data_IF_480959806896
#
_entry.id   IF_480959806896
#
_cell.length_a   1.000
_cell.length_b   1.000
_cell.length_c   1.000
_cell.angle_alpha   90.00
_cell.angle_beta   90.00
_cell.angle_gamma   90.00
#
_symmetry.space_group_name_H-M   'P 1'
#
loop_
_entity.id
_entity.type
_entity.pdbx_description
1 polymer ?
#
# COMPACT_ATOMS: atom_id res chain seq x y z
N UNK A 1 1.96 -24.19 -49.22
CA UNK A 1 2.06 -22.76 -48.04
C UNK A 1 0.25 -22.07 -48.20
N UNK A 2 -0.69 -22.43 -47.39
CA UNK A 2 -1.85 -21.90 -47.48
C UNK A 2 -1.64 -20.46 -46.61
N UNK A 3 -2.34 -19.58 -47.26
CA UNK A 3 -2.70 -18.13 -47.01
C UNK A 3 -3.43 -18.14 -45.25
N UNK A 4 -3.48 -19.21 -44.92
CA UNK A 4 -4.05 -19.14 -43.11
C UNK A 4 -3.01 -19.14 -42.45
N UNK A 5 -1.51 -19.81 -42.63
CA UNK A 5 -0.72 -20.10 -41.95
C UNK A 5 0.30 -18.34 -41.78
N UNK A 6 0.07 -17.66 -42.77
CA UNK A 6 0.45 -16.43 -42.97
C UNK A 6 -0.02 -16.02 -41.80
N UNK A 7 -1.61 -15.60 -42.06
CA UNK A 7 -2.25 -14.89 -41.05
C UNK A 7 -1.90 -15.28 -39.64
N UNK A 8 -1.51 -16.52 -39.45
CA UNK A 8 -1.43 -16.94 -38.44
C UNK A 8 0.03 -16.37 -37.32
N UNK A 9 1.22 -16.29 -38.46
CA UNK A 9 2.32 -15.91 -37.92
C UNK A 9 2.35 -14.54 -37.75
N UNK A 10 1.30 -13.45 -38.48
CA UNK A 10 1.33 -12.06 -38.08
C UNK A 10 0.58 -11.94 -36.87
N UNK A 11 -0.57 -12.55 -36.42
CA UNK A 11 -1.28 -12.29 -35.48
C UNK A 11 -0.47 -12.67 -34.41
N UNK A 12 0.35 -13.69 -34.38
CA UNK A 12 1.14 -14.16 -33.45
C UNK A 12 3.00 -13.02 -33.31
N UNK A 13 2.74 -12.33 -33.95
CA UNK A 13 3.75 -11.05 -34.01
C UNK A 13 3.68 -9.64 -33.72
N UNK A 14 2.34 -9.98 -33.94
CA UNK A 14 1.52 -8.36 -33.72
C UNK A 14 1.22 -8.11 -32.00
N UNK A 15 1.05 -9.62 -31.57
CA UNK A 15 0.65 -9.83 -30.09
C UNK A 15 1.91 -9.69 -28.80
N UNK A 16 3.06 -10.17 -30.02
CA UNK A 16 4.27 -9.35 -28.95
C UNK A 16 4.88 -8.32 -28.88
N UNK A 17 4.26 -7.71 -30.24
CA UNK A 17 4.57 -6.09 -30.11
C UNK A 17 3.96 -5.53 -29.24
N UNK A 18 2.67 -5.76 -29.03
CA UNK A 18 1.91 -5.01 -27.79
C UNK A 18 2.20 -5.41 -26.57
N UNK A 19 2.99 -6.11 -26.26
CA UNK A 19 3.31 -5.85 -24.98
C UNK A 19 5.01 -5.24 -24.77
N UNK A 20 5.51 -5.04 -25.67
CA UNK A 20 7.03 -3.79 -25.69
C UNK A 20 6.29 -2.52 -25.39
N UNK A 21 5.72 -1.99 -25.07
CA UNK A 21 5.24 -0.42 -24.77
C UNK A 21 5.64 -0.72 -22.77
N UNK A 22 6.57 -1.09 -22.68
CA UNK A 22 7.20 -0.65 -21.04
C UNK A 22 7.60 0.93 -21.12
N UNK A 23 6.81 1.07 -20.76
CA UNK A 23 7.45 2.53 -19.62
C UNK A 23 8.89 1.97 -19.19
N UNK A 24 9.80 3.03 -18.48
CA UNK A 24 11.20 3.07 -18.23
C UNK A 24 10.95 1.88 -17.11
N UNK A 25 11.78 0.60 -17.23
CA UNK A 25 11.43 -0.09 -16.36
C UNK A 25 12.03 0.42 -14.72
N UNK A 26 11.01 -0.12 -13.74
CA UNK A 26 11.52 0.60 -12.97
C UNK A 26 12.54 -0.21 -12.14
N UNK A 27 13.36 0.46 -11.41
CA UNK A 27 14.56 -0.77 -10.96
C UNK A 27 13.82 -1.50 -9.77
N UNK A 28 14.52 -2.57 -10.36
CA UNK A 28 14.10 -3.94 -9.19
C UNK A 28 14.33 -3.33 -7.46
N UNK A 29 14.13 -3.76 -6.67
CA UNK A 29 14.32 -4.04 -4.88
C UNK A 29 15.73 -3.09 -4.95
N UNK A 30 16.16 -2.47 -3.98
CA UNK A 30 17.54 -2.66 -3.91
C UNK A 30 18.25 -4.03 -3.38
N UNK A 31 19.23 -3.95 -3.28
CA UNK A 31 20.27 -4.67 -2.58
C UNK A 31 20.01 -5.31 -0.97
N UNK A 32 19.49 -6.57 -0.38
CA UNK A 32 19.24 -6.21 1.30
C UNK A 32 20.35 -5.54 1.61
N UNK A 33 20.12 -5.11 2.89
CA UNK A 33 20.89 -4.61 4.21
C UNK A 33 22.03 -6.17 4.44
N UNK A 34 23.27 -5.13 4.64
CA UNK A 34 24.15 -6.02 5.75
C UNK A 34 23.44 -6.86 7.03
N UNK A 35 23.74 -7.72 7.12
CA UNK A 35 23.39 -8.56 8.25
C UNK A 35 24.20 -7.88 9.62
N UNK A 36 23.64 -7.30 10.90
CA UNK A 36 24.61 -7.17 11.87
C UNK A 36 25.30 -8.20 12.50
N UNK A 37 26.55 -7.83 12.93
CA UNK A 37 26.40 -9.41 14.16
C UNK A 37 25.20 -9.67 14.84
N UNK A 38 25.15 -10.91 15.46
CA UNK A 38 24.50 -11.06 16.46
C UNK A 38 22.47 -11.13 16.64
N UNK A 39 21.86 -10.49 14.74
CA UNK A 39 21.41 -10.45 14.28
C UNK A 39 21.15 -11.72 13.60
N UNK A 40 19.45 -12.22 13.60
CA UNK A 40 19.25 -13.40 12.23
C UNK A 40 18.36 -12.58 11.05
N UNK A 41 18.26 -13.14 10.21
CA UNK A 41 17.37 -13.17 9.38
C UNK A 41 16.42 -13.96 9.50
N UNK A 42 15.05 -13.18 9.20
CA UNK A 42 14.11 -14.53 8.70
C UNK A 42 12.58 -13.19 8.25
N UNK A 43 11.55 -13.86 8.06
CA UNK A 43 10.71 -13.45 7.05
C UNK A 43 10.56 -12.07 8.14
N UNK A 44 9.67 -10.82 7.35
CA UNK A 44 9.29 -9.57 8.17
C UNK A 44 7.94 -10.16 9.15
N UNK A 45 7.82 -9.52 10.09
CA UNK A 45 6.87 -9.86 11.25
C UNK A 45 5.79 -8.82 11.22
N UNK A 46 5.87 -7.57 10.13
CA UNK A 46 4.72 -6.93 9.75
C UNK A 46 4.96 -6.53 8.39
N UNK A 47 3.88 -6.34 7.27
CA UNK A 47 4.12 -5.60 6.09
C UNK A 47 2.98 -4.74 5.93
N UNK A 48 3.11 -3.83 5.92
CA UNK A 48 2.18 -2.47 5.50
C UNK A 48 1.78 -2.41 3.74
N UNK A 49 0.63 -2.70 3.43
CA UNK A 49 0.29 -3.31 2.08
C UNK A 49 0.01 -2.09 1.45
N UNK A 50 -0.89 -1.07 1.88
CA UNK A 50 -1.57 0.39 1.55
C UNK A 50 -2.19 1.10 2.26
N UNK A 51 -3.05 2.32 1.89
CA UNK A 51 -3.39 2.39 0.37
C UNK A 51 -2.37 4.18 0.54
N UNK A 52 -1.94 3.81 -1.09
CA UNK A 52 -1.07 4.63 -1.32
C UNK A 52 -2.11 6.02 -1.18
N UNK A 53 -0.98 6.84 -0.79
CA UNK A 53 -1.88 8.14 -0.55
C UNK A 53 -2.61 8.47 0.47
N UNK A 54 -2.73 7.38 1.28
CA UNK A 54 -3.34 7.90 3.07
C UNK A 54 -2.31 7.83 4.19
N UNK A 55 -1.26 8.23 4.25
CA UNK A 55 -0.58 9.10 4.95
C UNK A 55 0.34 7.95 5.96
N UNK A 56 0.95 6.56 4.62
CA UNK A 56 1.44 5.59 5.69
C UNK A 56 2.97 5.90 5.54
N UNK A 57 3.37 6.87 4.98
CA UNK A 57 4.46 7.48 5.30
C UNK A 57 4.74 7.80 7.00
N UNK A 58 3.83 8.90 6.87
CA UNK A 58 3.79 9.20 8.48
C UNK A 58 3.42 8.32 9.13
N UNK A 59 2.40 7.36 9.31
CA UNK A 59 1.99 5.65 10.19
C UNK A 59 3.65 5.41 10.69
N UNK A 60 4.10 4.83 9.06
CA UNK A 60 5.30 3.87 9.59
C UNK A 60 6.33 4.54 9.80
N UNK A 61 6.68 5.98 9.92
CA UNK A 61 7.46 6.71 10.63
C UNK A 61 7.44 6.47 12.54
N UNK A 62 6.10 6.61 12.79
CA UNK A 62 5.59 6.62 14.16
C UNK A 62 6.06 5.31 14.66
N UNK A 63 5.67 4.23 13.64
CA UNK A 63 5.59 2.89 13.97
C UNK A 63 7.52 2.25 14.33
N UNK A 64 8.30 3.47 13.06
CA UNK A 64 9.74 3.05 12.97
C UNK A 64 10.49 3.81 14.30
N UNK A 65 9.77 4.34 15.16
CA UNK A 65 10.31 5.37 16.21
C UNK A 65 9.88 4.25 17.49
N UNK A 66 9.36 2.66 17.46
CA UNK A 66 9.59 2.09 18.48
C UNK A 66 10.89 1.11 18.76
N UNK A 67 11.53 1.21 19.94
CA UNK A 67 12.82 1.15 20.26
C UNK A 67 12.92 -0.55 20.05
N UNK A 68 11.60 -1.16 19.96
CA UNK A 68 11.83 -2.40 19.92
C UNK A 68 11.43 -2.70 18.32
N UNK A 69 11.05 -1.85 17.45
CA UNK A 69 11.23 -1.96 15.99
C UNK A 69 12.56 -1.80 15.38
N UNK A 70 13.44 -2.87 14.80
CA UNK A 70 14.31 -2.89 14.03
C UNK A 70 14.72 -2.35 12.36
N UNK A 71 15.66 -1.91 12.76
CA UNK A 71 16.00 -1.25 11.27
C UNK A 71 17.50 -1.35 11.22
N UNK A 72 18.06 -1.90 9.92
CA UNK A 72 19.24 -2.70 9.66
C UNK A 72 20.16 -1.86 9.44
N UNK A 73 19.06 -0.37 8.51
CA UNK A 73 19.85 0.57 7.98
C UNK A 73 19.77 0.12 6.65
N UNK A 74 19.60 1.86 5.93
CA UNK A 74 19.75 1.79 4.29
C UNK A 74 18.52 0.83 3.89
N UNK A 75 17.70 0.23 4.64
CA UNK A 75 16.46 -0.49 3.61
C UNK A 75 15.44 0.74 3.52
N UNK A 76 15.00 1.10 2.38
CA UNK A 76 13.70 1.91 2.23
C UNK A 76 12.74 1.56 2.55
N UNK A 77 11.76 2.32 2.67
CA UNK A 77 10.08 2.19 3.45
C UNK A 77 9.95 1.29 2.06
N UNK A 78 9.72 1.34 1.02
CA UNK A 78 9.08 0.74 0.75
C UNK A 78 10.21 0.40 -0.56
N UNK A 79 10.05 -1.23 -0.42
CA UNK A 79 10.75 -2.58 -0.91
C UNK A 79 10.22 -2.32 -2.71
N UNK A 80 9.38 -2.37 -2.96
CA UNK A 80 8.92 -2.76 -4.43
C UNK A 80 9.00 -4.32 -4.76
N UNK A 81 8.95 -5.24 -3.99
CA UNK A 81 10.12 -6.80 -4.54
C UNK A 81 8.73 -7.33 -5.02
N UNK A 82 7.47 -7.08 -4.76
CA UNK A 82 6.69 -8.01 -5.47
C UNK A 82 6.07 -6.90 -6.70
N UNK A 83 6.48 -6.12 -6.87
CA UNK A 83 6.10 -5.37 -7.80
C UNK A 83 6.27 -5.83 -9.47
N UNK A 84 6.68 -6.79 -9.73
CA UNK A 84 7.18 -7.96 -11.22
C UNK A 84 7.11 -9.11 -10.94
N UNK A 85 6.51 -9.56 -9.75
CA UNK A 85 6.55 -11.01 -9.57
C UNK A 85 5.49 -11.70 -10.03
N UNK A 86 4.81 -11.11 -10.76
CA UNK A 86 3.88 -11.51 -12.23
C UNK A 86 4.28 -11.97 -13.15
N UNK A 87 5.65 -11.89 -13.22
CA UNK A 87 6.45 -11.56 -14.28
C UNK A 87 6.67 -13.11 -14.78
N UNK A 88 6.91 -13.62 -13.76
CA UNK A 88 8.10 -15.07 -13.44
C UNK A 88 7.00 -15.63 -12.64
N UNK A 89 7.25 -17.13 -12.57
CA UNK A 89 6.85 -18.15 -11.13
C UNK A 89 8.15 -17.03 -9.98
N UNK A 90 6.90 -17.61 -8.64
CA UNK A 90 7.63 -16.94 -7.84
C UNK A 90 8.01 -18.30 -6.74
N UNK A 91 8.98 -18.05 -6.24
CA UNK A 91 9.81 -19.60 -5.57
C UNK A 91 10.57 -19.40 -4.12
N UNK A 92 10.80 -20.37 -3.79
CA UNK A 92 11.97 -20.32 -3.05
C UNK A 92 13.17 -19.10 -2.77
N UNK A 93 13.80 -19.41 -3.69
CA UNK A 93 14.72 -17.82 -3.88
C UNK A 93 14.43 -16.98 -3.64
N UNK A 94 12.80 -16.55 -4.30
CA UNK A 94 12.52 -15.47 -4.21
C UNK A 94 12.39 -14.92 -2.36
N UNK A 95 11.67 -15.85 -1.96
CA UNK A 95 11.10 -15.93 -0.21
C UNK A 95 12.69 -15.59 0.22
N UNK A 96 13.51 -16.50 0.34
CA UNK A 96 14.74 -16.57 0.98
C UNK A 96 15.54 -15.04 0.46
N UNK A 97 15.35 -14.51 -0.64
CA UNK A 97 15.58 -13.21 -0.72
C UNK A 97 14.84 -12.27 -0.19
N UNK A 98 13.54 -12.40 0.14
CA UNK A 98 12.68 -11.44 0.53
C UNK A 98 13.34 -10.75 2.18
N UNK A 99 13.26 -12.55 2.89
CA UNK A 99 13.21 -12.53 4.31
C UNK A 99 15.10 -11.46 4.22
N UNK A 100 16.22 -11.45 3.27
CA UNK A 100 16.88 -11.04 3.68
C UNK A 100 16.91 -9.25 4.26
N UNK A 101 15.96 -8.82 3.50
CA UNK A 101 15.54 -7.50 4.03
C UNK A 101 15.64 -7.17 5.43
N UNK A 102 15.32 -8.55 5.89
CA UNK A 102 14.33 -7.95 7.26
C UNK A 102 15.71 -9.10 8.77
N UNK A 103 16.82 -8.30 8.29
CA UNK A 103 17.59 -8.67 10.00
C UNK A 103 17.18 -8.24 10.87
N UNK A 104 16.94 -8.83 12.34
CA UNK A 104 16.27 -8.44 13.47
C UNK A 104 17.36 -8.90 14.45
N UNK A 105 17.67 -8.16 15.76
CA UNK A 105 18.05 -9.02 16.81
C UNK A 105 17.11 -9.67 17.81
N UNK A 106 17.41 -10.36 18.55
CA UNK A 106 16.06 -10.59 19.07
C UNK A 106 15.39 -10.54 20.16
N UNK A 107 14.17 -10.21 19.99
CA UNK A 107 13.01 -9.90 20.76
C UNK A 107 12.42 -8.59 20.42
N UNK A 108 12.96 -8.17 19.09
CA UNK A 108 12.39 -7.20 18.10
C UNK A 108 11.81 -7.43 17.07
N UNK A 109 10.69 -6.77 16.50
CA UNK A 109 10.13 -6.55 15.11
C UNK A 109 10.83 -6.23 14.07
N UNK A 110 10.84 -6.42 12.68
CA UNK A 110 10.96 -5.68 11.34
C UNK A 110 10.18 -5.91 10.43
N UNK A 111 9.90 -4.94 9.75
CA UNK A 111 8.97 -5.02 8.62
C UNK A 111 8.94 -4.06 7.41
N UNK A 112 8.31 -3.75 6.70
CA UNK A 112 8.27 -2.79 5.36
C UNK A 112 6.62 -2.17 4.97
N UNK A 113 7.04 -1.05 4.68
CA UNK A 113 5.33 -0.65 3.99
C UNK A 113 5.31 -0.60 3.01
N UNK A 114 5.26 -0.99 1.61
CA UNK A 114 4.70 -0.93 0.31
C UNK A 114 3.31 -0.55 -0.27
N UNK A 115 2.78 0.96 -0.08
CA UNK A 115 1.65 0.67 -0.29
C UNK A 115 0.76 0.29 -1.89
N UNK A 116 2.16 0.24 -2.90
CA UNK A 116 1.23 -0.50 -4.27
C UNK A 116 0.93 -1.58 -4.09
N UNK A 117 1.48 -2.80 -2.91
CA UNK A 117 0.75 -4.28 -2.95
C UNK A 117 -0.44 -4.08 -2.94
N UNK A 118 -1.23 -3.22 -2.09
CA UNK A 118 -2.68 -3.29 -1.67
C UNK A 118 -3.71 -3.44 -3.30
N UNK A 119 -3.03 -2.22 -4.12
CA UNK A 119 -4.03 -2.46 -5.48
C UNK A 119 -3.20 -3.60 -6.73
N UNK A 120 -2.01 -4.28 -6.28
CA UNK A 120 -1.82 -5.50 -7.17
C UNK A 120 -2.31 -6.78 -6.70
N UNK A 121 -3.04 -7.47 -7.35
CA UNK A 121 -3.86 -8.48 -7.06
C UNK A 121 -3.17 -10.11 -7.18
N UNK A 122 -1.98 -10.00 -7.40
CA UNK A 122 -1.12 -10.96 -7.18
C UNK A 122 -0.26 -11.05 -5.84
N UNK A 123 0.06 -9.80 -5.12
CA UNK A 123 0.09 -9.57 -3.80
C UNK A 123 0.57 -10.00 -2.54
N UNK A 124 -1.09 -10.19 -2.38
CA UNK A 124 -1.07 -10.97 -0.89
C UNK A 124 -0.88 -12.25 -1.13
N UNK A 125 -1.29 -13.16 -2.07
CA UNK A 125 -0.72 -14.56 -2.27
C UNK A 125 0.87 -14.78 -2.00
N UNK A 126 1.78 -14.22 -2.58
CA UNK A 126 3.14 -13.98 -2.47
C UNK A 126 3.82 -13.54 -1.30
N UNK A 127 3.21 -12.10 -0.50
CA UNK A 127 3.17 -12.05 0.85
C UNK A 127 3.28 -13.01 1.82
N UNK A 128 1.71 -14.13 1.74
CA UNK A 128 1.44 -14.92 2.49
C UNK A 128 2.41 -16.05 2.28
N UNK A 129 2.74 -16.46 0.92
CA UNK A 129 4.11 -17.36 0.81
C UNK A 129 5.29 -17.29 1.17
N UNK A 130 5.72 -15.93 1.32
CA UNK A 130 6.80 -15.13 1.37
C UNK A 130 7.06 -15.32 3.57
N UNK A 131 5.93 -14.60 3.87
CA UNK A 131 5.51 -14.79 5.92
C UNK A 131 4.51 -14.55 5.79
N UNK A 132 3.93 -16.15 6.22
CA UNK A 132 2.28 -16.48 6.23
C UNK A 132 2.23 -15.91 7.74
N UNK A 133 3.34 -16.00 8.20
CA UNK A 133 2.51 -15.10 10.18
C UNK A 133 2.95 -13.83 9.97
N UNK A 134 3.25 -13.16 9.38
CA UNK A 134 3.43 -11.55 9.24
C UNK A 134 1.92 -11.07 9.22
N UNK A 135 1.84 -10.04 10.30
CA UNK A 135 0.66 -9.02 10.51
C UNK A 135 0.89 -7.81 9.51
N UNK A 136 -0.43 -8.09 8.59
CA UNK A 136 -1.01 -6.61 7.66
C UNK A 136 -1.45 -5.67 7.95
N UNK A 137 -0.71 -4.46 7.65
CA UNK A 137 -0.80 -3.05 8.02
C UNK A 137 -1.58 -2.75 6.70
N UNK A 138 -3.06 -1.71 6.81
CA UNK A 138 -3.41 -1.12 5.52
C UNK A 138 -4.00 0.42 5.94
N UNK A 139 -3.67 1.21 5.88
CA UNK A 139 -4.00 2.96 6.50
C UNK A 139 -5.08 3.04 4.86
N UNK A 140 -6.62 3.19 5.54
CA UNK A 140 -7.34 3.80 4.38
C UNK A 140 -7.68 5.11 4.74
N UNK A 141 -7.99 5.94 3.75
CA UNK A 141 -8.42 7.31 3.80
C UNK A 141 -9.55 7.38 3.27
N UNK A 142 -10.34 8.53 3.39
CA UNK A 142 -11.67 9.30 2.50
C UNK A 142 -11.36 9.07 1.03
N UNK A 143 -11.90 8.22 0.14
CA UNK A 143 -11.67 7.61 -0.82
C UNK A 143 -11.86 9.23 -2.23
N UNK A 144 -12.38 10.01 -2.04
CA UNK A 144 -12.34 11.33 -2.78
C UNK A 144 -10.83 12.39 -2.36
N UNK A 145 -10.95 12.29 -0.75
CA UNK A 145 -9.54 12.84 -0.39
C UNK A 145 -8.09 12.13 -1.11
N UNK A 146 -7.97 10.97 -1.10
CA UNK A 146 -6.65 9.76 -1.76
C UNK A 146 -6.72 10.01 -2.97
N UNK A 147 -7.81 10.24 -3.89
CA UNK A 147 -8.01 10.25 -5.20
C UNK A 147 -7.66 11.88 -5.20
N UNK A 148 -7.76 12.86 -4.70
CA UNK A 148 -7.12 13.98 -4.83
C UNK A 148 -5.40 14.34 -4.26
N UNK A 149 -5.33 13.93 -3.58
CA UNK A 149 -4.07 13.26 -2.95
C UNK A 149 -2.80 12.73 -3.89
N UNK A 150 -3.69 11.71 -4.51
CA UNK A 150 -3.26 10.87 -5.83
C UNK A 150 -2.62 11.72 -7.43
N UNK A 151 -3.62 12.73 -7.30
CA UNK A 151 -3.61 13.40 -8.50
C UNK A 151 -2.89 14.65 -8.23
N UNK A 152 -2.58 14.93 -7.24
CA UNK A 152 -2.01 15.98 -6.75
C UNK A 152 0.09 15.88 -6.38
N UNK A 153 -0.09 14.28 -6.32
CA UNK A 153 1.29 13.74 -6.07
C UNK A 153 1.68 13.94 -8.14
N UNK A 154 0.97 13.26 -8.25
CA UNK A 154 0.99 12.77 -10.01
C UNK A 154 1.73 14.33 -10.49
N UNK A 155 1.03 15.27 -10.21
CA UNK A 155 1.12 16.95 -10.79
C UNK A 155 2.59 17.19 -10.10
N UNK A 156 2.98 17.15 -9.07
CA UNK A 156 4.37 17.21 -8.55
C UNK A 156 5.49 16.32 -9.04
N UNK A 157 5.30 15.04 -9.33
CA UNK A 157 6.58 14.38 -10.10
C UNK A 157 6.83 14.34 -11.51
N UNK A 158 5.46 15.07 -12.29
CA UNK A 158 5.38 15.39 -13.68
C UNK A 158 5.44 16.46 -13.97
N UNK A 159 6.16 17.04 -15.34
CA UNK A 159 5.76 18.66 -15.75
C UNK A 159 4.63 17.73 -16.97
N UNK A 160 4.06 16.58 -17.03
CA UNK A 160 3.07 16.68 -18.58
C UNK A 160 1.74 16.21 -17.35
N UNK A 161 1.10 16.94 -18.28
CA UNK A 161 -0.71 17.02 -17.84
C UNK A 161 -0.68 15.49 -17.75
N UNK A 162 -2.52 15.74 -16.89
CA UNK A 162 -2.71 14.35 -16.35
C UNK A 162 -3.39 13.73 -17.33
N UNK A 163 -3.17 12.70 -17.71
CA UNK A 163 -3.74 11.55 -18.84
C UNK A 163 -4.84 10.63 -18.17
N UNK A 164 -5.78 10.44 -19.19
CA UNK A 164 -6.65 9.64 -19.01
C UNK A 164 -6.41 8.31 -17.71
N UNK A 165 -5.14 7.87 -17.75
CA UNK A 165 -4.78 6.64 -16.74
C UNK A 165 -4.36 6.65 -15.24
N UNK A 166 -3.48 8.03 -15.36
CA UNK A 166 -3.50 8.90 -14.18
C UNK A 166 -5.13 9.13 -13.66
N UNK A 167 -5.63 9.46 -13.93
CA UNK A 167 -7.47 9.82 -13.69
C UNK A 167 -7.84 8.02 -12.99
N UNK A 168 -7.96 6.97 -13.93
CA UNK A 168 -8.34 5.75 -14.12
C UNK A 168 -7.72 5.27 -13.04
N UNK A 169 -5.86 5.45 -12.53
CA UNK A 169 -5.25 4.89 -11.55
C UNK A 169 -5.69 5.21 -10.19
N UNK A 170 -6.23 6.97 -10.35
CA UNK A 170 -6.40 7.75 -8.37
C UNK A 170 -7.61 7.03 -8.74
N UNK A 171 -8.91 7.04 -9.09
CA UNK A 171 -9.71 5.99 -9.20
C UNK A 171 -9.59 4.71 -8.76
N UNK A 172 -9.36 4.06 -9.11
CA UNK A 172 -9.03 2.64 -8.93
C UNK A 172 -8.81 2.16 -7.46
N UNK A 173 -7.66 3.43 -7.21
CA UNK A 173 -6.69 2.84 -5.79
C UNK A 173 -7.37 3.37 -4.65
N UNK A 174 -8.79 3.83 -4.93
CA UNK A 174 -9.69 4.55 -3.77
C UNK A 174 -11.00 3.30 -3.60
N UNK A 175 -10.85 1.99 -4.81
CA UNK A 175 -11.80 1.28 -5.25
C UNK A 175 -10.83 0.08 -3.98
N UNK A 176 -11.60 0.23 -2.89
CA UNK A 176 -10.90 -0.48 -1.22
C UNK A 176 -11.49 -2.00 -1.14
N UNK A 177 -12.53 -1.78 -1.10
CA UNK A 177 -13.61 -3.38 -0.74
C UNK A 177 -12.82 -4.30 -1.35
N UNK A 178 -12.57 -4.94 -3.00
CA UNK A 178 -11.93 -5.25 -3.98
C UNK A 178 -10.64 -5.74 -3.16
N UNK A 179 -9.95 -4.62 -2.53
CA UNK A 179 -8.52 -4.83 -2.28
C UNK A 179 -8.51 -5.76 -1.08
N UNK A 180 -9.33 -5.18 -0.01
CA UNK A 180 -9.47 -5.80 1.29
C UNK A 180 -9.91 -7.66 1.33
N UNK A 181 -10.72 -7.68 0.19
CA UNK A 181 -11.35 -8.88 0.27
C UNK A 181 -10.14 -9.86 -0.11
N UNK A 182 -9.03 -9.44 -1.00
CA UNK A 182 -8.18 -10.09 -1.57
C UNK A 182 -6.64 -10.40 -0.50
N UNK A 183 -6.70 -9.10 0.45
CA UNK A 183 -6.08 -9.67 1.44
C UNK A 183 -6.47 -10.41 2.69
N UNK A 184 -7.62 -10.44 3.12
CA UNK A 184 -8.59 -10.86 3.84
C UNK A 184 -8.90 -12.72 3.30
N UNK A 185 -8.70 -12.82 2.10
CA UNK A 185 -8.64 -14.21 1.22
C UNK A 185 -7.26 -14.70 1.63
N UNK A 186 -6.17 -13.67 1.34
CA UNK A 186 -4.49 -14.17 1.76
C UNK A 186 -4.10 -14.85 3.20
N UNK A 187 -4.63 -13.78 4.09
CA UNK A 187 -4.40 -13.64 5.56
C UNK A 187 -6.01 -13.54 6.72
N UNK A 188 -6.05 -14.89 7.50
CA UNK A 188 -6.57 -14.48 8.68
C UNK A 188 -6.88 -13.41 9.35
N UNK A 189 -8.07 -13.13 9.34
CA UNK A 189 -8.92 -11.47 9.99
C UNK A 189 -8.14 -11.03 11.17
N UNK A 190 -7.42 -12.23 11.91
CA UNK A 190 -6.74 -11.35 13.28
C UNK A 190 -4.96 -11.52 13.10
N UNK A 191 -4.47 -11.52 11.56
CA UNK A 191 -3.63 -10.77 10.90
C UNK A 191 -3.51 -9.54 10.46
N UNK A 192 -4.59 -9.43 9.91
CA UNK A 192 -4.94 -7.68 9.16
C UNK A 192 -5.47 -6.65 10.65
N UNK A 193 -4.87 -5.61 10.36
CA UNK A 193 -5.21 -4.68 10.63
C UNK A 193 -5.62 -3.33 10.01
N UNK A 194 -6.71 -2.71 10.03
CA UNK A 194 -6.86 -1.31 8.96
C UNK A 194 -7.28 -0.49 9.70
N UNK A 195 -6.14 0.64 9.57
CA UNK A 195 -6.56 1.74 10.11
C UNK A 195 -7.49 2.56 8.85
N UNK A 196 -7.61 3.88 9.90
CA UNK A 196 -8.46 4.82 9.16
C UNK A 196 -7.36 6.44 9.49
N UNK A 197 -7.12 6.77 8.48
CA UNK A 197 -6.20 8.09 8.70
C UNK A 197 -6.89 9.33 9.18
N UNK A 198 -7.84 9.47 9.08
CA UNK A 198 -8.91 10.45 9.84
C UNK A 198 -9.00 10.10 11.11
N UNK A 199 -9.29 9.32 11.76
CA UNK A 199 -8.75 8.76 13.00
C UNK A 199 -7.74 8.97 14.08
N UNK A 200 -6.90 8.45 12.77
CA UNK A 200 -5.19 8.03 13.08
C UNK A 200 -4.71 10.49 13.23
N UNK A 201 -5.26 10.94 12.66
CA UNK A 201 -5.10 12.92 13.11
C UNK A 201 -5.65 13.12 13.67
N UNK A 202 -7.13 12.61 14.59
CA UNK A 202 -7.91 13.25 15.37
C UNK A 202 -7.54 12.39 16.96
N UNK A 203 -7.12 10.91 16.96
CA UNK A 203 -6.12 10.76 18.10
C UNK A 203 -5.04 9.54 17.57
N UNK A 204 -3.85 10.57 17.55
CA UNK A 204 -2.59 9.67 17.04
C UNK A 204 -2.36 8.64 18.02
N UNK A 205 -2.44 9.17 19.25
CA UNK A 205 -1.80 8.50 20.52
C UNK A 205 -2.46 6.97 20.57
N UNK A 206 -3.91 7.28 20.77
CA UNK A 206 -4.80 6.08 21.02
C UNK A 206 -4.51 5.21 19.84
N UNK A 207 -4.62 5.83 18.55
CA UNK A 207 -4.23 4.86 17.61
C UNK A 207 -3.01 4.31 17.08
N UNK A 208 -1.90 4.80 17.44
CA UNK A 208 -0.68 4.27 17.70
C UNK A 208 -0.65 3.32 18.60
N UNK A 209 -1.18 3.08 19.79
CA UNK A 209 -1.09 2.37 20.86
C UNK A 209 -1.87 0.99 20.34
N UNK A 210 -2.89 1.26 20.05
CA UNK A 210 -3.54 0.15 18.88
C UNK A 210 -2.54 -0.66 18.04
N UNK A 211 -1.77 0.31 17.21
CA UNK A 211 -1.16 -0.36 16.21
C UNK A 211 0.47 -1.20 16.79
N UNK A 212 0.40 -0.73 17.84
CA UNK A 212 1.31 -1.23 18.86
C UNK A 212 1.42 -2.63 19.19
N UNK A 213 -0.24 -2.64 19.80
CA UNK A 213 -0.66 -3.97 20.30
C UNK A 213 -1.33 -4.89 19.27
N UNK A 214 -1.19 -4.13 18.43
CA UNK A 214 -1.43 -5.32 17.38
C UNK A 214 -0.32 -5.57 16.66
N UNK A 215 0.58 -5.28 16.26
CA UNK A 215 1.97 -5.66 16.12
C UNK A 215 2.98 -6.58 17.37
N UNK A 216 1.96 -6.50 18.69
CA UNK A 216 2.90 -7.45 19.60
C UNK A 216 3.83 -6.40 20.38
N UNK A 217 3.77 -5.61 19.91
CA UNK A 217 5.14 -4.46 20.50
C UNK A 217 4.39 -3.81 22.19
N UNK A 218 5.30 -4.07 23.23
CA UNK A 218 4.73 -3.33 24.45
C UNK A 218 4.44 -2.03 23.80
N UNK A 219 3.79 -1.19 25.53
CA UNK A 219 3.79 0.21 25.33
C UNK A 219 4.60 0.98 25.53
N UNK A 220 4.79 2.18 24.23
CA UNK A 220 5.45 2.97 24.07
C UNK A 220 5.44 4.38 23.74
N UNK A 221 5.41 5.60 24.01
CA UNK A 221 4.61 6.41 24.00
C UNK A 221 5.80 7.27 23.39
N UNK A 222 5.63 7.99 22.08
CA UNK A 222 6.63 9.19 21.86
C UNK A 222 6.50 10.56 22.19
N UNK A 223 7.48 11.09 21.80
CA UNK A 223 7.27 12.48 22.10
C UNK A 223 6.06 13.68 21.29
N UNK A 224 5.52 14.44 22.16
CA UNK A 224 4.45 15.20 21.20
C UNK A 224 4.70 15.79 20.18
N UNK A 225 6.37 15.81 19.35
CA UNK A 225 6.31 16.86 18.45
C UNK A 225 6.73 15.19 17.24
N UNK A 226 6.69 14.32 17.93
CA UNK A 226 6.90 12.90 16.54
C UNK A 226 5.46 12.65 15.82
N UNK A 227 4.21 13.11 16.35
CA UNK A 227 3.12 13.27 15.69
C UNK A 227 2.32 13.89 15.06
N UNK A 228 3.37 15.57 14.75
CA UNK A 228 3.38 16.81 14.30
C UNK A 228 4.44 16.43 12.67
N UNK A 229 3.71 17.18 12.11
CA UNK A 229 4.03 17.17 10.59
C UNK A 229 4.30 16.16 9.61
N UNK A 230 3.52 16.89 8.27
CA UNK A 230 3.32 15.85 7.24
C UNK A 230 4.69 15.34 6.76
N UNK A 231 5.20 14.24 6.21
CA UNK A 231 5.95 13.79 5.88
C UNK A 231 5.82 13.50 4.36
N UNK A 232 6.43 13.87 4.00
CA UNK A 232 6.79 14.37 2.00
C UNK A 232 5.26 15.50 1.75
N UNK A 233 5.73 16.63 2.57
CA UNK A 233 4.65 17.32 2.34
C UNK A 233 5.14 18.25 0.24
N UNK A 234 3.41 18.20 -0.17
CA UNK A 234 3.70 18.98 -1.20
C UNK A 234 3.87 20.42 -1.13
N UNK A 235 4.70 21.07 -2.51
CA UNK A 235 4.31 22.57 -2.08
C UNK A 235 3.72 22.70 -3.65
N UNK A 236 3.36 22.03 -4.06
CA UNK A 236 2.18 22.34 -5.25
C UNK A 236 0.96 22.52 -4.81
N UNK A 237 0.31 23.33 -5.70
CA UNK A 237 -1.05 23.55 -5.60
C UNK A 237 -2.36 21.48 -5.53
N UNK A 238 -3.16 22.22 -4.33
CA UNK A 238 -3.61 20.76 -4.23
C UNK A 238 -4.40 20.46 -5.67
N UNK A 239 -4.67 19.66 -5.98
CA UNK A 239 -5.75 19.16 -7.19
C UNK A 239 -7.14 18.93 -6.57
N UNK A 240 -8.08 19.96 -6.95
CA UNK A 240 -9.47 19.65 -6.39
C UNK A 240 -10.71 19.41 -7.24
N UNK A 241 -11.36 18.47 -7.03
CA UNK A 241 -11.97 18.31 -8.29
C UNK A 241 -13.40 19.31 -8.29
N UNK A 242 -13.49 19.25 -9.68
CA UNK A 242 -14.91 20.23 -9.91
C UNK A 242 -15.99 19.51 -9.09
N UNK A 243 -17.28 20.64 -9.04
CA UNK A 243 -18.31 19.63 -8.76
C UNK A 243 -18.95 18.46 -9.21
N UNK A 244 -18.83 18.42 -10.45
CA UNK A 244 -19.55 18.04 -11.25
C UNK A 244 -18.62 16.27 -11.20
N UNK A 245 -16.92 16.46 -11.27
CA UNK A 245 -16.35 15.66 -10.63
C UNK A 245 -16.79 14.88 -9.88
N UNK A 246 -16.64 15.76 -8.62
CA UNK A 246 -16.98 15.31 -7.11
C UNK A 246 -18.22 14.37 -7.41
N UNK A 247 -19.64 14.98 -8.15
CA UNK A 247 -20.64 14.14 -8.08
C UNK A 247 -20.37 12.62 -8.91
N UNK A 248 -19.54 12.37 -9.36
CA UNK A 248 -19.44 11.24 -10.39
C UNK A 248 -18.31 10.32 -9.45
N UNK A 249 -17.30 10.65 -8.85
CA UNK A 249 -16.21 10.36 -7.70
C UNK A 249 -17.29 9.92 -6.36
N UNK A 250 -18.75 10.43 -6.22
CA UNK A 250 -19.28 10.21 -4.95
C UNK A 250 -20.43 8.81 -5.71
N UNK A 251 -20.59 8.92 -6.53
CA UNK A 251 -21.53 8.18 -7.39
C UNK A 251 -21.00 6.94 -7.46
N UNK A 252 -19.32 6.97 -8.15
CA UNK A 252 -18.69 5.84 -8.39
C UNK A 252 -17.68 4.97 -7.37
N UNK A 253 -17.57 5.70 -5.98
CA UNK A 253 -17.41 4.89 -4.63
C UNK A 253 -18.51 5.14 -3.88
N UNK A 254 -19.82 5.70 -3.29
CA UNK A 254 -20.63 5.08 -2.69
C UNK A 254 -20.83 3.34 -2.30
N UNK A 255 -21.12 2.68 -3.16
CA UNK A 255 -21.13 1.26 -2.81
C UNK A 255 -19.82 0.41 -3.01
N UNK A 256 -18.34 1.05 -2.93
CA UNK A 256 -17.14 0.52 -2.37
C UNK A 256 -17.17 1.20 -0.98
N UNK A 257 -17.95 2.10 -0.42
CA UNK A 257 -17.46 2.75 0.93
C UNK A 257 -18.43 1.46 2.26
N UNK A 258 -19.74 1.28 1.21
CA UNK A 258 -21.03 0.51 2.45
C UNK A 258 -19.68 -1.28 2.19
N UNK A 259 -19.62 -1.48 1.32
CA UNK A 259 -18.83 -2.71 1.56
C UNK A 259 -18.03 -2.16 2.14
N UNK A 260 -16.84 -1.43 2.03
CA UNK A 260 -15.87 -1.61 3.38
C UNK A 260 -16.49 -1.46 4.91
N UNK A 261 -17.57 -0.41 4.97
CA UNK A 261 -18.33 -0.80 6.71
C UNK A 261 -18.35 -2.25 6.91
N UNK A 262 -18.91 -2.75 5.56
CA UNK A 262 -19.56 -4.16 6.16
C UNK A 262 -18.35 -5.09 6.32
N UNK A 263 -17.18 -5.14 5.81
CA UNK A 263 -15.62 -5.56 5.46
C UNK A 263 -15.02 -5.21 7.44
N UNK A 264 -15.10 -4.05 7.54
CA UNK A 264 -14.40 -3.46 8.41
C UNK A 264 -15.45 -2.79 9.40
N UNK A 265 -15.82 -3.26 10.30
CA UNK A 265 -16.92 -2.76 11.33
C UNK A 265 -16.56 -1.73 12.45
N UNK A 266 -15.37 -1.97 12.56
CA UNK A 266 -14.12 -1.03 12.90
C UNK A 266 -14.19 0.43 12.66
N UNK A 267 -14.37 0.36 11.36
CA UNK A 267 -14.39 2.04 10.71
C UNK A 267 -15.31 3.00 10.85
N UNK A 268 -14.65 4.03 11.44
CA UNK A 268 -15.93 5.18 11.46
C UNK A 268 -16.61 5.61 10.55
N UNK A 269 -17.33 5.23 9.68
CA UNK A 269 -17.31 6.32 8.19
C UNK A 269 -18.11 7.50 8.59
N UNK A 270 -18.68 7.90 9.61
CA UNK A 270 -18.97 9.27 9.65
C UNK A 270 -17.59 10.61 9.86
N UNK A 271 -16.11 9.68 10.06
CA UNK A 271 -15.05 10.47 9.72
C UNK A 271 -14.69 10.73 8.27
N UNK A 272 -15.24 10.21 7.22
CA UNK A 272 -15.12 9.97 5.67
C UNK A 272 -16.02 11.47 5.09
N UNK A 273 -16.02 12.86 5.04
CA UNK A 273 -16.80 13.83 4.16
C UNK A 273 -17.45 12.78 3.27
N UNK A 274 -16.91 11.83 2.09
CA UNK A 274 -17.60 11.39 1.35
C UNK A 274 -18.78 10.51 1.52
N UNK A 275 -18.64 9.85 2.36
CA UNK A 275 -19.57 8.59 3.06
C UNK A 275 -20.60 9.59 3.75
N UNK A 276 -20.56 10.34 4.31
CA UNK A 276 -21.81 11.53 4.61
C UNK A 276 -22.09 12.10 3.90
N UNK A 277 -21.47 12.54 2.86
CA UNK A 277 -22.17 12.94 1.42
C UNK A 277 -22.61 12.09 0.48
N UNK A 278 -22.73 10.68 1.07
CA UNK A 278 -23.52 9.80 0.30
C UNK A 278 -24.31 9.12 1.01
N UNK A 279 -24.61 9.57 2.25
CA UNK A 279 -25.63 9.06 3.25
C UNK A 279 -25.71 7.67 3.60
N UNK A 280 -24.07 7.67 3.99
CA UNK A 280 -23.62 5.98 4.50
C UNK A 280 -23.25 6.33 5.93
N UNK A 281 -23.53 7.22 6.60
CA UNK A 281 -22.78 7.90 8.05
C UNK A 281 -23.71 8.75 8.37
#
# INVERSE_FOLDING_TARGET
MTLKSRARRLAVRGSRAWYRFRGPRQPGPPEPPRTPEGWHIGPPHYVGVGAQKAGTSWWNRLIQAHPDVANAGGQPKELHFFDRAWETPFGEADVQRYQRYFPVPEGSVAGEWTPGYLIDFWTPELIAQAAPDARILVLLRDPIDRFSSGLTHQLATTSEPLRHRDIQGAFQRSIYAPQLRRVLAAFPAAQVWVGQYEACRADPVAQLARTYDFLGLRPHELDANAYQGEVNPTTREKFEPSAALRASLLEGYAGDMAQVGELVPELDLTLWPSARDAGLA
#
